data_IF_709693644052
#
_entry.id   IF_709693644052
#
_cell.length_a   1.000
_cell.length_b   1.000
_cell.length_c   1.000
_cell.angle_alpha   90.00
_cell.angle_beta   90.00
_cell.angle_gamma   90.00
#
_symmetry.space_group_name_H-M   'P 1'
#
loop_
_entity.id
_entity.type
_entity.pdbx_description
1 polymer ?
#
# COMPACT_ATOMS: atom_id res chain seq x y z
N UNK A 1 32.10 -3.19 -1.80
CA UNK A 1 30.50 -3.28 -1.09
C UNK A 1 30.13 -2.03 -1.41
N UNK A 2 29.30 -1.92 -2.79
CA UNK A 2 28.62 -0.58 -3.24
C UNK A 2 27.49 -0.84 -4.03
N UNK A 3 26.94 -2.04 -3.85
CA UNK A 3 25.75 -2.38 -4.61
C UNK A 3 24.67 -2.42 -3.40
N UNK A 4 24.45 -1.32 -2.23
CA UNK A 4 22.86 -1.32 -1.42
C UNK A 4 22.27 0.23 -1.43
N UNK A 5 22.61 0.96 -3.00
CA UNK A 5 22.14 2.31 -3.11
C UNK A 5 21.77 2.21 -4.34
N UNK A 6 21.28 1.49 -5.10
CA UNK A 6 20.87 1.61 -6.66
C UNK A 6 19.55 1.35 -7.00
N UNK A 7 18.54 1.80 -6.27
CA UNK A 7 16.96 2.10 -6.76
C UNK A 7 16.28 2.76 -6.24
N UNK A 8 16.36 3.89 -5.66
CA UNK A 8 15.37 4.57 -5.26
C UNK A 8 15.27 5.41 -6.67
N UNK A 9 14.97 4.67 -7.87
CA UNK A 9 14.43 5.62 -9.21
C UNK A 9 13.06 6.07 -8.99
N UNK A 10 12.77 7.18 -8.33
CA UNK A 10 10.98 7.37 -8.62
C UNK A 10 10.14 6.46 -9.35
N UNK A 11 9.68 5.37 -8.72
CA UNK A 11 8.98 4.28 -9.23
C UNK A 11 7.58 5.34 -9.46
N UNK A 12 7.53 5.26 -10.69
CA UNK A 12 6.18 5.99 -11.17
C UNK A 12 4.42 5.14 -10.54
N UNK A 13 4.23 5.82 -9.99
CA UNK A 13 2.88 5.72 -9.11
C UNK A 13 2.43 4.20 -8.87
N UNK A 14 1.92 4.01 -11.03
CA UNK A 14 1.86 2.76 -11.67
C UNK A 14 2.82 1.72 -11.45
N UNK A 15 4.08 2.35 -11.06
CA UNK A 15 4.79 0.58 -10.97
C UNK A 15 5.26 0.52 -9.80
N UNK A 16 5.03 1.73 -8.68
CA UNK A 16 4.46 1.27 -7.66
C UNK A 16 3.50 0.59 -7.35
N UNK A 17 2.05 0.90 -7.04
CA UNK A 17 0.99 0.38 -7.77
C UNK A 17 1.17 -1.29 -7.95
N UNK A 18 1.87 -1.58 -8.97
CA UNK A 18 1.14 -2.21 -9.52
C UNK A 18 3.12 -3.65 -9.13
N UNK A 19 3.91 -3.46 -8.55
CA UNK A 19 4.61 -3.75 -7.30
C UNK A 19 3.96 -4.65 -5.86
N UNK A 20 3.35 -3.26 -5.45
CA UNK A 20 2.18 -3.85 -4.41
C UNK A 20 1.11 -4.89 -4.87
N UNK A 21 0.66 -4.80 -5.58
CA UNK A 21 -0.10 -6.01 -6.29
C UNK A 21 0.14 -6.88 -6.02
N UNK A 22 1.35 -7.29 -7.27
CA UNK A 22 2.00 -8.80 -7.51
C UNK A 22 2.44 -9.28 -6.34
N UNK A 23 2.73 -8.39 -4.58
CA UNK A 23 3.23 -9.17 -3.68
C UNK A 23 2.21 -9.30 -2.65
N UNK A 24 1.00 -8.73 -3.60
CA UNK A 24 0.12 -9.22 -2.27
C UNK A 24 -1.78 -9.98 -2.79
N UNK A 25 -1.19 -10.19 -4.48
CA UNK A 25 -2.16 -11.04 -5.13
C UNK A 25 -3.26 -12.07 -4.66
N UNK A 26 -2.82 -12.58 -3.06
CA UNK A 26 -3.45 -13.37 -2.49
C UNK A 26 -4.77 -12.60 -1.22
N UNK A 27 -4.72 -11.44 -1.38
CA UNK A 27 -5.05 -10.25 -0.47
C UNK A 27 -6.72 -9.81 -1.05
N UNK A 28 -6.88 -9.59 -2.64
CA UNK A 28 -7.39 -8.37 -3.35
C UNK A 28 -7.78 -9.26 -4.67
N UNK A 29 -9.43 -9.05 -4.77
CA UNK A 29 -9.72 -9.74 -6.08
C UNK A 29 -9.52 -8.31 -6.75
N UNK A 30 -9.22 -8.50 -8.45
CA UNK A 30 -9.47 -7.62 -9.22
C UNK A 30 -10.88 -7.83 -10.29
N UNK A 31 -11.40 -7.29 -10.60
CA UNK A 31 -12.65 -7.49 -11.76
C UNK A 31 -12.30 -7.23 -13.00
N UNK A 32 -12.88 -7.65 -14.06
CA UNK A 32 -12.68 -7.42 -15.26
C UNK A 32 -12.66 -6.18 -15.75
N UNK A 33 -13.65 -4.89 -14.96
CA UNK A 33 -13.38 -3.43 -14.89
C UNK A 33 -12.03 -2.75 -14.28
N UNK A 34 -11.38 -3.65 -14.34
CA UNK A 34 -10.05 -3.12 -13.03
C UNK A 34 -10.15 -2.84 -11.62
N UNK A 35 -11.41 -2.75 -11.22
CA UNK A 35 -11.54 -2.13 -9.40
C UNK A 35 -10.93 -3.38 -8.79
N UNK A 36 -10.08 -3.32 -7.36
CA UNK A 36 -9.87 -3.38 -6.77
C UNK A 36 -11.13 -4.44 -5.76
N UNK A 37 -11.43 -5.11 -5.44
CA UNK A 37 -12.54 -6.04 -4.44
C UNK A 37 -11.53 -6.08 -2.98
N UNK A 38 -11.93 -5.67 -1.81
CA UNK A 38 -10.90 -6.14 -0.66
C UNK A 38 -11.81 -6.98 0.39
N UNK A 39 -11.73 -8.19 0.77
CA UNK A 39 -12.30 -8.54 1.72
C UNK A 39 -11.96 -7.76 2.76
N UNK A 40 -12.80 -7.24 3.50
CA UNK A 40 -13.11 -6.42 5.13
C UNK A 40 -13.48 -7.70 6.22
N UNK A 41 -13.80 -8.87 5.55
CA UNK A 41 -13.66 -9.80 7.34
C UNK A 41 -12.66 -10.04 7.16
N UNK A 42 -11.49 -10.16 6.29
CA UNK A 42 -9.81 -10.26 6.82
C UNK A 42 -9.17 -9.88 7.89
N UNK A 43 -9.15 -10.33 8.93
CA UNK A 43 -8.41 -9.77 10.21
C UNK A 43 -7.44 -8.63 10.00
N UNK A 44 -6.05 -9.21 9.13
CA UNK A 44 -4.71 -8.86 8.20
C UNK A 44 -5.01 -7.67 7.36
N UNK A 45 -6.47 -7.57 6.63
CA UNK A 45 -6.48 -6.28 6.06
C UNK A 45 -7.08 -5.44 6.98
N UNK A 46 -7.86 -5.63 7.97
CA UNK A 46 -8.47 -4.44 8.81
C UNK A 46 -7.15 -3.98 9.48
N UNK A 47 -6.56 -4.63 10.69
CA UNK A 47 -4.98 -4.58 10.77
C UNK A 47 -4.57 -3.36 9.63
N UNK A 48 -3.94 -3.71 8.66
CA UNK A 48 -3.38 -3.04 7.78
C UNK A 48 -3.70 -1.72 7.53
N UNK A 49 -5.45 -1.86 7.36
CA UNK A 49 -6.35 -0.01 7.22
C UNK A 49 -6.58 0.27 8.68
N UNK A 50 -6.23 -0.18 9.51
CA UNK A 50 -6.25 0.78 10.72
C UNK A 50 -4.67 1.39 11.18
N UNK A 51 -3.36 0.30 10.75
CA UNK A 51 -2.27 1.26 11.23
C UNK A 51 -2.06 2.08 9.94
N UNK A 52 -2.59 2.10 8.69
CA UNK A 52 -2.25 3.24 7.52
C UNK A 52 -2.84 4.32 8.49
N UNK A 53 -3.85 4.21 8.37
CA UNK A 53 -5.64 5.16 9.68
C UNK A 53 -4.71 6.17 10.41
N UNK A 54 -4.22 5.43 11.28
CA UNK A 54 -3.17 5.68 12.53
C UNK A 54 -1.77 6.68 11.74
N UNK A 55 -1.46 6.13 10.83
CA UNK A 55 -0.51 6.96 10.09
C UNK A 55 -0.69 8.32 9.62
N UNK A 56 -2.14 8.29 9.09
CA UNK A 56 -2.29 9.55 8.57
C UNK A 56 -2.87 10.77 9.45
N UNK A 57 -3.64 10.07 10.60
CA UNK A 57 -4.09 10.39 11.92
C UNK A 57 -3.18 11.28 12.59
N UNK A 58 -2.03 10.92 12.89
CA UNK A 58 -0.54 11.29 13.58
C UNK A 58 0.00 12.67 12.49
N UNK A 59 -0.02 12.08 10.98
CA UNK A 59 0.66 13.43 10.15
C UNK A 59 -0.25 14.55 10.46
N UNK A 60 -1.63 14.16 10.25
CA UNK A 60 -2.26 15.52 10.29
C UNK A 60 -2.44 16.13 12.22
N UNK A 61 -2.08 15.45 12.65
CA UNK A 61 -1.88 16.07 14.18
C UNK A 61 -0.95 17.18 14.29
N UNK A 62 0.32 16.20 13.55
CA UNK A 62 2.33 16.91 13.17
C UNK A 62 1.95 18.18 12.68
N UNK A 63 1.02 17.82 11.58
CA UNK A 63 0.93 19.39 10.72
C UNK A 63 0.20 20.62 10.97
N UNK A 64 -1.16 20.31 12.50
CA UNK A 64 -1.55 21.57 12.74
C UNK A 64 -0.89 22.00 14.06
N UNK A 65 0.63 22.38 14.36
CA UNK A 65 0.89 22.46 15.30
C UNK A 65 1.82 23.59 15.03
#
# INVERSE_FOLDING_TARGET
>A
MAEELGNYISMNPQERLSKVLKENKQRFSINKNGFISVDLNNSDVQREIERHVLKLSIATSLTMK
#
